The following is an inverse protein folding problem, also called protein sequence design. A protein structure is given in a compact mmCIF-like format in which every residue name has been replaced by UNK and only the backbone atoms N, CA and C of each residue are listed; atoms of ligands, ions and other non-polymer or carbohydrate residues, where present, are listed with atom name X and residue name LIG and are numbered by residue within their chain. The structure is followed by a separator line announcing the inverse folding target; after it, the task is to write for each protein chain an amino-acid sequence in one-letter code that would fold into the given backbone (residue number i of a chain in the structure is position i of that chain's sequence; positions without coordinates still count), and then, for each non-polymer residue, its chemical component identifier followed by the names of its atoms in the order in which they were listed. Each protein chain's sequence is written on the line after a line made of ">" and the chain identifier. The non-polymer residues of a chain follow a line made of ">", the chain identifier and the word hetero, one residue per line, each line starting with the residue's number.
data_IF_238701940290
#
_entry.id   IF_238701940290
#
_cell.length_a   1.000
_cell.length_b   1.000
_cell.length_c   1.000
_cell.angle_alpha   90.00
_cell.angle_beta   90.00
_cell.angle_gamma   90.00
#
_symmetry.space_group_name_H-M   'P 1'
#
loop_
_entity.id
_entity.type
_entity.pdbx_description
1 polymer ?
#
# COMPACT_ATOMS: atom_id res chain seq x y z
N UNK A 1 8.63 -5.29 -6.78
CA UNK A 1 7.31 -4.92 -7.43
C UNK A 1 7.43 -3.59 -6.27
N UNK A 2 6.87 -2.59 -7.34
CA UNK A 2 7.09 -0.60 -6.88
C UNK A 2 5.39 -0.62 -6.40
N UNK A 3 5.78 0.40 -5.30
CA UNK A 3 4.55 0.85 -4.55
C UNK A 3 3.54 1.18 -5.50
N UNK A 4 3.40 1.60 -6.51
CA UNK A 4 2.63 1.65 -7.62
C UNK A 4 1.82 0.95 -8.48
N UNK A 5 2.88 -0.75 -8.17
CA UNK A 5 2.32 -1.90 -8.82
C UNK A 5 1.26 -2.57 -7.70
N UNK A 6 1.43 -2.37 -6.45
CA UNK A 6 1.03 -2.93 -5.33
C UNK A 6 -0.59 -2.26 -5.30
N UNK A 7 -0.73 -0.68 -5.03
CA UNK A 7 -2.11 -0.27 -5.21
C UNK A 7 -3.00 -0.96 -6.70
N UNK A 8 -2.06 -1.25 -7.72
CA UNK A 8 -3.02 -1.13 -9.04
C UNK A 8 -3.16 -3.01 -8.83
N UNK A 9 -2.06 -4.06 -8.04
CA UNK A 9 -2.85 -4.91 -8.02
C UNK A 9 -3.93 -4.91 -6.97
N UNK A 10 -3.99 -3.96 -6.07
CA UNK A 10 -5.04 -4.65 -4.96
C UNK A 10 -6.41 -3.43 -5.85
N UNK A 11 -6.31 -3.01 -6.74
CA UNK A 11 -7.86 -2.41 -7.22
C UNK A 11 -7.98 -3.42 -8.16
N UNK A 12 -7.11 -4.45 -9.08
CA UNK A 12 -7.82 -5.50 -9.66
C UNK A 12 -8.43 -6.85 -9.11
N UNK A 13 -7.34 -7.04 -7.43
CA UNK A 13 -8.26 -7.63 -6.71
C UNK A 13 -9.87 -7.75 -6.57
N UNK A 14 -9.83 -5.73 -6.23
CA UNK A 14 -11.45 -5.70 -5.93
C UNK A 14 -12.38 -6.20 -6.46
N UNK A 15 -11.84 -5.38 -7.97
CA UNK A 15 -12.58 -5.92 -9.09
C UNK A 15 -13.03 -7.31 -9.13
N UNK A 16 -11.76 -8.42 -9.57
CA UNK A 16 -12.12 -9.50 -9.55
C UNK A 16 -12.73 -10.06 -8.55
N UNK A 17 -13.05 -10.02 -7.22
CA UNK A 17 -13.65 -10.42 -6.01
C UNK A 17 -15.43 -10.07 -6.24
N UNK A 18 -15.57 -8.33 -6.98
CA UNK A 18 -16.66 -8.28 -6.92
C UNK A 18 -17.25 -9.09 -8.34
N UNK A 19 -16.74 -9.36 -9.59
CA UNK A 19 -16.85 -9.99 -10.83
C UNK A 19 -17.09 -11.53 -9.98
N UNK A 20 -16.66 -12.28 -9.09
CA UNK A 20 -16.74 -13.34 -9.09
C UNK A 20 -17.81 -13.34 -8.18
N UNK A 21 -18.34 -12.40 -7.18
CA UNK A 21 -19.96 -12.57 -6.37
C UNK A 21 -20.73 -12.44 -7.77
N UNK A 22 -20.61 -11.53 -9.13
CA UNK A 22 -21.65 -11.40 -9.70
C UNK A 22 -21.99 -12.97 -10.61
N UNK A 23 -20.78 -13.48 -10.99
CA UNK A 23 -20.93 -14.94 -11.17
C UNK A 23 -21.36 -15.89 -10.67
N UNK A 24 -20.96 -16.01 -9.52
CA UNK A 24 -22.24 -16.56 -8.58
C UNK A 24 -23.31 -16.33 -8.13
N UNK A 25 -23.95 -15.32 -7.95
CA UNK A 25 -25.44 -14.82 -8.22
C UNK A 25 -25.99 -14.87 -9.28
N UNK A 26 -25.30 -14.94 -10.92
CA UNK A 26 -25.44 -15.60 -11.97
C UNK A 26 -25.82 -17.19 -12.01
N UNK A 27 -24.70 -17.79 -11.41
CA UNK A 27 -25.07 -19.39 -11.26
C UNK A 27 -26.15 -19.72 -10.56
N UNK A 28 -26.20 -18.97 -9.44
CA UNK A 28 -27.58 -19.25 -8.45
C UNK A 28 -28.62 -19.30 -9.03
N UNK A 29 -28.93 -18.36 -10.08
CA UNK A 29 -30.13 -17.90 -10.80
C UNK A 29 -29.94 -18.82 -12.00
N UNK A 30 -29.09 -19.39 -12.68
CA UNK A 30 -29.02 -20.41 -13.48
C UNK A 30 -29.71 -21.40 -12.75
N UNK A 31 -29.09 -22.06 -11.81
CA UNK A 31 -29.62 -23.27 -11.02
C UNK A 31 -31.04 -22.95 -10.72
N UNK A 32 -32.00 -21.90 -10.33
CA UNK A 32 -33.04 -22.01 -9.68
C UNK A 32 -33.95 -21.60 -11.17
N UNK A 33 -33.33 -21.23 -12.21
CA UNK A 33 -33.85 -21.34 -13.93
C UNK A 33 -34.15 -22.65 -14.10
N UNK A 34 -33.12 -23.51 -14.47
CA UNK A 34 -32.89 -25.11 -14.83
C UNK A 34 -34.03 -25.38 -13.84
N UNK A 35 -34.29 -25.21 -12.60
CA UNK A 35 -35.03 -26.35 -11.67
C UNK A 35 -36.51 -25.81 -11.64
N UNK A 36 -36.57 -24.44 -12.30
CA UNK A 36 -38.11 -23.80 -12.33
C UNK A 36 -38.57 -23.94 -13.57
N UNK A 37 -38.36 -24.47 -15.00
CA UNK A 37 -38.54 -24.94 -16.00
C UNK A 37 -39.38 -26.32 -16.01
N UNK A 38 -39.10 -26.92 -14.66
CA UNK A 38 -39.75 -27.98 -14.76
C UNK A 38 -40.37 -28.49 -13.10
N UNK A 39 -40.84 -27.28 -12.41
CA UNK A 39 -40.91 -27.28 -11.10
C UNK A 39 -42.11 -25.68 -11.24
N UNK A 40 -43.46 -25.99 -10.87
CA UNK A 40 -44.17 -24.78 -10.57
C UNK A 40 -44.32 -24.34 -9.35
N UNK A 41 -43.63 -23.25 -9.12
CA UNK A 41 -43.05 -22.57 -7.69
C UNK A 41 -44.64 -21.74 -7.15
N UNK A 42 -45.06 -22.21 -6.51
CA UNK A 42 -46.26 -21.04 -5.63
C UNK A 42 -45.16 -20.90 -4.42
N UNK A 43 -44.58 -19.62 -4.80
CA UNK A 43 -44.00 -19.09 -3.28
C UNK A 43 -44.84 -18.34 -2.67
N UNK A 44 -44.72 -18.84 -1.12
CA UNK A 44 -45.47 -18.08 0.08
C UNK A 44 -45.67 -17.15 0.41
N UNK A 45 -47.18 -16.29 0.36
CA UNK A 45 -47.31 -14.87 -0.15
C UNK A 45 -47.06 -14.37 1.72
N UNK A 46 -47.22 -15.40 2.40
CA UNK A 46 -46.55 -14.60 3.80
C UNK A 46 -45.35 -14.03 4.24
N UNK A 47 -44.62 -14.89 3.37
CA UNK A 47 -42.66 -14.32 3.65
C UNK A 47 -42.52 -13.46 2.51
N UNK A 48 -42.97 -13.15 1.74
CA UNK A 48 -42.64 -12.36 0.08
C UNK A 48 -42.28 -11.41 0.37
N UNK A 49 -42.93 -10.13 1.37
CA UNK A 49 -42.38 -8.99 1.80
C UNK A 49 -41.10 -9.27 2.72
N UNK A 50 -40.62 -9.77 3.57
CA UNK A 50 -39.68 -9.66 4.26
C UNK A 50 -38.66 -10.08 3.59
N UNK A 51 -38.67 -11.64 2.75
CA UNK A 51 -37.52 -11.73 2.03
C UNK A 51 -37.10 -10.84 0.78
N UNK A 52 -38.07 -9.98 0.63
CA UNK A 52 -37.68 -8.80 -0.36
C UNK A 52 -37.07 -7.55 -0.11
N UNK A 53 -37.17 -6.94 1.17
CA UNK A 53 -36.68 -6.39 2.62
C UNK A 53 -35.06 -6.68 2.46
N UNK A 54 -35.39 -8.43 3.17
CA UNK A 54 -33.74 -8.58 3.47
C UNK A 54 -33.13 -8.65 2.13
N UNK A 55 -33.52 -8.93 0.82
CA UNK A 55 -32.78 -8.36 -0.33
C UNK A 55 -32.43 -7.11 -0.77
N UNK A 56 -33.11 -6.01 -0.21
CA UNK A 56 -32.85 -4.84 -0.76
C UNK A 56 -32.07 -4.15 0.57
N UNK A 57 -31.98 -4.66 1.89
CA UNK A 57 -31.29 -4.43 2.82
C UNK A 57 -29.17 -5.24 2.69
N UNK A 58 -29.55 -6.51 1.90
CA UNK A 58 -28.81 -6.94 1.62
C UNK A 58 -27.69 -6.27 0.87
N UNK A 59 -28.43 -5.64 -0.54
CA UNK A 59 -28.19 -5.44 -1.85
C UNK A 59 -27.01 -3.93 -1.33
N UNK A 60 -27.79 -3.11 -0.68
CA UNK A 60 -27.27 -1.51 0.05
C UNK A 60 -26.32 -2.07 0.85
N UNK A 61 -26.67 -3.23 2.07
CA UNK A 61 -25.07 -3.28 2.70
C UNK A 61 -23.96 -3.62 1.63
N UNK A 62 -23.93 -4.46 1.21
CA UNK A 62 -22.87 -4.61 -0.20
C UNK A 62 -22.51 -3.65 -0.94
N UNK A 63 -23.48 -2.86 -1.33
CA UNK A 63 -22.75 -1.78 -2.01
C UNK A 63 -21.76 -0.82 -1.06
N UNK A 64 -22.53 -0.70 0.42
CA UNK A 64 -21.67 0.16 1.41
C UNK A 64 -20.33 -0.29 1.11
N UNK A 65 -20.25 -1.92 1.55
CA UNK A 65 -18.88 -2.20 1.67
C UNK A 65 -18.08 -1.88 0.72
N UNK A 66 -18.56 -2.27 -0.83
CA UNK A 66 -17.76 -2.24 -2.01
C UNK A 66 -17.20 -0.74 -2.28
N UNK A 67 -18.38 0.45 -1.18
CA UNK A 67 -17.88 1.45 -1.62
C UNK A 67 -16.53 1.87 -0.64
N UNK A 68 -16.60 1.52 0.42
CA UNK A 68 -15.57 1.89 1.19
C UNK A 68 -14.34 0.68 1.21
N UNK A 69 -14.07 -0.44 0.75
CA UNK A 69 -12.87 -0.92 0.13
C UNK A 69 -12.01 -0.23 -0.60
N UNK A 70 -13.11 0.49 -1.90
CA UNK A 70 -12.59 1.72 -2.69
C UNK A 70 -11.65 2.59 -2.37
N UNK A 71 -12.55 3.22 -1.43
CA UNK A 71 -12.25 4.42 -0.53
C UNK A 71 -10.65 3.99 0.65
N UNK A 72 -11.05 2.91 1.03
CA UNK A 72 -9.97 2.69 1.98
C UNK A 72 -8.90 2.50 0.91
N UNK A 73 -8.55 1.77 -0.59
CA UNK A 73 -7.42 1.18 -1.64
C UNK A 73 -7.19 2.63 -1.78
N UNK A 74 -8.24 3.71 -1.69
CA UNK A 74 -7.93 5.06 -2.44
C UNK A 74 -7.01 6.01 -1.53
N UNK A 75 -7.51 5.85 -0.33
CA UNK A 75 -6.73 6.98 0.85
C UNK A 75 -5.52 6.32 0.94
N UNK A 76 -5.35 4.63 1.49
CA UNK A 76 -4.07 4.06 1.21
C UNK A 76 -3.00 4.71 0.10
N UNK A 77 -3.28 4.57 -1.27
CA UNK A 77 -2.66 5.44 -2.38
C UNK A 77 -2.31 6.60 -2.31
N UNK A 78 -3.06 7.35 -1.68
CA UNK A 78 -3.15 8.85 -1.05
C UNK A 78 -1.80 8.99 0.00
N UNK A 79 -2.18 8.38 0.81
CA UNK A 79 -1.18 8.59 1.93
C UNK A 79 -0.06 8.19 1.67
N UNK A 80 0.06 7.00 0.79
CA UNK A 80 1.46 6.37 0.42
C UNK A 80 2.64 7.62 -0.41
N UNK A 81 1.39 8.40 -1.14
CA UNK A 81 2.13 9.02 -2.25
C UNK A 81 2.75 10.22 -1.32
N UNK A 82 1.55 10.61 -0.19
CA UNK A 82 1.72 11.88 0.52
C UNK A 82 3.21 11.10 1.44
N UNK A 83 3.56 10.26 2.33
CA UNK A 83 4.50 9.47 2.64
C UNK A 83 6.26 10.51 1.72
N UNK A 84 5.81 9.21 0.71
CA UNK A 84 7.32 9.65 -0.16
C UNK A 84 7.42 11.02 -0.34
N UNK A 85 6.40 11.61 -0.64
CA UNK A 85 6.73 13.27 -1.11
C UNK A 85 6.95 13.61 -0.01
N UNK A 86 6.98 13.74 1.50
CA UNK A 86 7.67 13.79 2.51
C UNK A 86 8.77 13.45 2.75
N UNK A 87 8.90 12.19 2.45
CA UNK A 87 10.20 11.99 2.29
C UNK A 87 11.39 12.75 1.72
N UNK A 88 10.96 12.98 0.57
CA UNK A 88 11.86 13.62 -0.33
C UNK A 88 12.06 15.22 0.43
N UNK A 89 11.26 15.94 0.46
CA UNK A 89 11.61 16.70 1.13
C UNK A 89 12.50 16.81 2.53
N UNK A 90 12.18 15.80 3.32
CA UNK A 90 12.89 15.69 4.04
C UNK A 90 14.80 15.21 4.22
N UNK A 91 14.92 14.17 3.08
CA UNK A 91 16.15 14.22 2.81
C UNK A 91 16.90 15.45 2.12
N UNK A 92 15.93 16.36 1.20
CA UNK A 92 16.59 17.72 0.92
C UNK A 92 16.77 18.69 2.04
N UNK A 93 16.08 18.98 2.91
CA UNK A 93 16.09 19.61 4.28
C UNK A 93 17.49 18.93 5.41
N UNK A 94 17.57 17.51 5.31
CA UNK A 94 18.76 16.93 6.18
C UNK A 94 20.23 16.90 5.36
N UNK A 95 19.88 17.10 3.77
CA UNK A 95 21.14 17.92 3.18
C UNK A 95 21.40 19.17 3.00
N UNK A 96 20.53 20.37 3.73
CA UNK A 96 20.74 21.62 3.64
C UNK A 96 22.38 21.77 4.59
N UNK A 97 22.64 22.77 4.42
CA UNK A 97 24.14 23.00 4.75
C UNK A 97 23.71 23.49 6.81
N UNK A 98 23.94 22.11 7.75
CA UNK A 98 23.47 22.12 9.01
C UNK A 98 25.12 22.47 9.41
N UNK A 99 25.09 23.97 10.04
CA UNK A 99 26.22 24.17 10.35
C UNK A 99 27.23 23.80 11.30
N UNK A 100 27.97 22.26 11.12
CA UNK A 100 28.82 22.13 12.13
C UNK A 100 29.97 24.11 11.24
N UNK A 101 29.87 24.61 12.38
CA UNK A 101 30.78 26.00 13.00
C UNK A 101 31.97 24.95 12.63
N UNK A 102 33.29 24.61 12.27
CA UNK A 102 34.21 23.76 12.01
C UNK A 102 35.06 23.92 13.33
N UNK A 103 35.51 23.04 13.50
CA UNK A 103 36.48 23.15 14.88
C UNK A 103 37.04 24.02 15.21
N UNK A 104 37.16 25.23 16.14
CA UNK A 104 37.69 26.20 16.12
C UNK A 104 38.93 26.20 15.69
N UNK A 105 39.54 27.01 14.88
CA UNK A 105 40.91 27.03 14.92
C UNK A 105 41.91 26.87 16.02
N UNK A 106 41.37 27.56 17.00
CA UNK A 106 41.52 26.91 18.24
C UNK A 106 41.94 25.66 18.72
N UNK A 107 41.16 24.54 18.04
CA UNK A 107 41.84 23.25 18.41
C UNK A 107 42.26 22.66 17.39
N UNK A 108 42.86 23.33 16.10
CA UNK A 108 43.65 22.75 15.07
C UNK A 108 44.66 23.19 15.46
N UNK A 109 45.24 24.04 15.90
CA UNK A 109 46.60 24.56 16.47
C UNK A 109 47.10 24.23 17.90
N UNK A 110 46.45 23.37 18.26
CA UNK A 110 46.81 22.43 19.22
C UNK A 110 47.94 21.23 18.58
N UNK A 111 47.48 20.69 17.63
CA UNK A 111 48.14 19.70 16.88
C UNK A 111 49.39 20.10 15.97
N UNK A 112 49.53 21.22 15.29
CA UNK A 112 50.44 21.86 14.22
C UNK A 112 51.52 22.69 15.32
N UNK A 113 52.78 21.41 15.20
CA UNK A 113 54.03 22.26 15.56
C UNK A 113 55.25 22.73 14.74
N UNK A 114 55.19 22.25 13.64
CA UNK A 114 55.26 23.41 12.36
C UNK A 114 54.69 23.92 11.40
N UNK A 115 54.32 24.95 10.66
CA UNK A 115 53.47 25.11 10.42
C UNK A 115 54.00 25.67 8.87
N UNK A 116 53.94 24.52 8.39
CA UNK A 116 54.37 24.69 6.22
C UNK A 116 52.96 24.93 5.67
N UNK A 117 53.38 25.76 4.93
CA UNK A 117 51.74 26.36 4.23
C UNK A 117 51.14 25.00 3.44
N UNK A 118 51.81 23.96 3.05
CA UNK A 118 51.45 22.45 2.57
C UNK A 118 50.74 22.06 3.55
N UNK A 119 50.85 22.42 4.73
CA UNK A 119 50.10 21.66 5.86
C UNK A 119 48.25 21.97 6.36
N UNK A 120 48.66 23.21 6.11
CA UNK A 120 47.41 24.00 6.51
C UNK A 120 46.70 23.60 5.09
N UNK A 121 46.82 23.42 4.46
CA UNK A 121 45.79 23.15 2.60
C UNK A 121 45.30 22.08 3.05
N UNK A 122 46.47 21.12 3.62
CA UNK A 122 45.90 19.62 3.46
C UNK A 122 45.09 19.29 4.60
N UNK A 123 44.97 20.45 5.24
CA UNK A 123 43.75 20.22 6.83
C UNK A 123 42.66 20.90 6.20
N UNK A 124 42.43 22.23 5.50
CA UNK A 124 41.79 22.60 5.09
C UNK A 124 40.78 21.09 4.11
N UNK A 125 41.16 21.05 3.41
CA UNK A 125 40.46 19.90 1.86
C UNK A 125 40.25 18.88 2.83
N UNK A 126 40.99 18.02 3.85
CA UNK A 126 40.46 17.00 5.12
C UNK A 126 38.61 17.67 5.56
N UNK A 127 38.97 18.72 6.17
CA UNK A 127 38.07 19.83 6.95
C UNK A 127 36.53 19.53 6.20
N UNK A 128 37.44 20.02 5.15
CA UNK A 128 36.24 20.27 3.94
C UNK A 128 35.35 18.52 3.46
N UNK A 129 36.15 17.77 2.89
CA UNK A 129 35.84 16.58 2.77
C UNK A 129 35.15 15.80 4.02
N UNK A 130 35.28 15.97 5.20
CA UNK A 130 34.72 15.53 6.45
C UNK A 130 32.95 16.07 6.56
N UNK A 131 33.03 17.93 6.39
CA UNK A 131 31.94 18.20 6.41
C UNK A 131 30.92 17.34 5.39
N UNK A 132 31.23 17.38 4.28
CA UNK A 132 30.45 16.70 2.93
C UNK A 132 30.24 15.00 3.20
N UNK A 133 31.40 14.63 4.17
CA UNK A 133 31.12 13.07 4.09
C UNK A 133 30.13 12.85 6.00
N UNK A 134 30.23 14.19 6.72
CA UNK A 134 28.77 14.14 7.49
C UNK A 134 27.87 14.53 7.19
N UNK A 135 27.22 15.68 5.93
CA UNK A 135 26.51 15.77 5.65
C UNK A 135 25.79 14.28 4.60
N UNK A 136 26.40 13.64 3.74
CA UNK A 136 26.20 12.44 3.32
C UNK A 136 25.63 11.27 4.39
N UNK A 137 26.06 11.46 5.69
CA UNK A 137 26.06 10.21 6.52
C UNK A 137 24.39 11.08 7.25
N UNK A 138 24.57 12.29 7.17
CA UNK A 138 23.14 12.59 7.96
C UNK A 138 21.92 12.36 7.06
N UNK A 139 22.13 12.40 5.66
CA UNK A 139 20.95 12.04 4.62
C UNK A 139 20.88 10.47 4.47
N UNK A 140 22.22 9.93 4.35
CA UNK A 140 21.64 8.50 4.64
C UNK A 140 21.14 8.34 5.84
N UNK A 141 21.26 8.28 6.59
CA UNK A 141 20.51 8.11 8.53
C UNK A 141 18.88 8.38 7.66
N UNK A 142 18.76 9.76 7.28
CA UNK A 142 17.53 10.23 7.10
C UNK A 142 16.73 8.89 6.21
N UNK A 143 17.33 8.92 4.40
CA UNK A 143 16.75 8.08 4.01
C UNK A 143 16.53 6.51 4.40
N UNK A 144 17.56 5.99 5.05
CA UNK A 144 17.29 4.74 5.53
C UNK A 144 16.25 4.68 6.52
N UNK A 145 16.01 5.52 7.52
CA UNK A 145 15.42 5.42 8.74
C UNK A 145 13.48 5.11 7.82
N UNK A 146 13.70 5.86 6.68
CA UNK A 146 12.28 6.17 6.00
C UNK A 146 12.05 5.04 4.99
N UNK A 147 13.46 4.87 4.58
CA UNK A 147 12.83 3.86 3.71
C UNK A 147 12.58 2.41 4.66
N UNK A 148 12.92 2.06 5.93
CA UNK A 148 12.86 1.50 7.29
C UNK A 148 11.18 1.36 7.30
N UNK A 149 10.59 2.46 7.17
CA UNK A 149 9.09 3.22 7.53
C UNK A 149 8.11 2.45 6.69
N UNK A 150 8.53 2.83 5.43
CA UNK A 150 8.29 2.82 3.84
C UNK A 150 8.10 1.18 4.19
N UNK A 151 9.47 0.33 3.91
CA UNK A 151 9.23 -1.40 4.11
C UNK A 151 8.09 -2.08 5.11
N UNK A 152 7.96 -1.51 6.16
CA UNK A 152 6.76 -1.69 7.32
C UNK A 152 5.64 -1.16 6.74
N UNK A 153 5.43 -0.71 6.05
CA UNK A 153 3.91 -0.33 5.57
C UNK A 153 3.74 -1.15 4.12
N UNK A 154 4.38 -1.06 3.30
CA UNK A 154 4.34 -2.28 2.19
C UNK A 154 4.38 -3.37 2.60
N UNK A 155 5.13 -4.01 3.65
CA UNK A 155 5.07 -5.23 4.14
C UNK A 155 3.40 -6.09 4.95
N UNK A 156 2.82 -4.63 5.65
CA UNK A 156 1.23 -4.95 5.73
C UNK A 156 0.25 -4.63 4.57
N UNK A 157 0.63 -3.98 3.74
CA UNK A 157 0.20 -4.06 2.31
C UNK A 157 0.10 -4.96 1.93
N UNK A 158 1.06 -6.15 1.44
CA UNK A 158 1.42 -7.04 1.11
C UNK A 158 0.60 -8.28 1.65
N UNK A 159 0.74 -8.29 3.17
CA UNK A 159 -0.43 -9.11 4.10
C UNK A 159 -1.79 -8.38 3.08
N UNK A 160 -2.40 -7.67 3.37
CA UNK A 160 -3.70 -7.18 2.63
C UNK A 160 -4.16 -7.85 1.52
N UNK A 161 -3.03 -7.89 0.52
CA UNK A 161 -3.15 -8.44 -0.64
C UNK A 161 -3.37 -9.68 -0.91
N UNK A 162 -2.41 -10.67 0.23
CA UNK A 162 -2.34 -11.61 0.18
C UNK A 162 -3.78 -12.16 0.66
N UNK A 163 -4.47 -11.48 1.52
CA UNK A 163 -5.26 -12.26 2.00
C UNK A 163 -6.64 -12.14 1.39
N UNK A 164 -6.90 -10.95 0.61
CA UNK A 164 -7.48 -10.41 -0.90
C UNK A 164 -7.10 -11.98 -1.86
N UNK A 165 -6.03 -12.25 -2.43
CA UNK A 165 -5.85 -12.81 -3.36
C UNK A 165 -6.28 -14.41 -2.69
N UNK A 166 -6.15 -14.35 -1.76
CA UNK A 166 -6.30 -16.02 -0.79
C UNK A 166 -7.94 -16.16 -1.16
N UNK A 167 -8.78 -15.11 -1.23
CA UNK A 167 -10.24 -14.94 -1.12
C UNK A 167 -10.87 -15.25 -2.38
N UNK A 168 -10.31 -14.60 -3.19
CA UNK A 168 -10.62 -14.26 -4.36
C UNK A 168 -10.67 -16.08 -5.21
N UNK A 169 -9.08 -16.57 -4.99
CA UNK A 169 -9.03 -17.46 -5.46
C UNK A 169 -9.96 -18.66 -5.33
N UNK A 170 -10.28 -19.20 -4.09
CA UNK A 170 -11.16 -19.36 -3.03
C UNK A 170 -12.70 -19.65 -3.70
N UNK A 171 -13.33 -18.25 -3.84
CA UNK A 171 -14.34 -17.68 -4.58
C UNK A 171 -14.15 -18.64 -6.03
N UNK A 172 -13.36 -18.12 -6.79
CA UNK A 172 -12.94 -19.01 -8.45
C UNK A 172 -13.54 -20.01 -8.34
N UNK A 173 -12.51 -20.73 -7.46
CA UNK A 173 -12.59 -22.78 -7.27
C UNK A 173 -14.04 -23.09 -6.97
N UNK A 174 -14.69 -22.17 -5.63
CA UNK A 174 -16.45 -22.50 -5.65
C UNK A 174 -17.17 -22.34 -6.82
N UNK A 175 -16.94 -21.40 -7.74
CA UNK A 175 -18.06 -20.79 -8.65
C UNK A 175 -17.74 -21.33 -9.81
N UNK A 176 -16.65 -21.89 -10.11
CA UNK A 176 -15.86 -23.33 -11.15
C UNK A 176 -16.61 -24.86 -10.63
N UNK A 177 -16.71 -24.93 -9.66
CA UNK A 177 -17.57 -26.40 -9.25
C UNK A 177 -19.10 -25.89 -8.67
N UNK A 178 -19.39 -25.27 -8.84
CA UNK A 178 -20.87 -24.73 -9.04
C UNK A 178 -20.96 -24.83 -10.15
N UNK A 179 -20.71 -24.03 -11.12
CA UNK A 179 -20.87 -24.22 -12.82
C UNK A 179 -20.73 -25.34 -13.56
N UNK A 180 -19.85 -26.57 -12.66
CA UNK A 180 -19.69 -27.68 -13.43
C UNK A 180 -20.92 -28.61 -13.31
N UNK A 181 -21.44 -28.13 -11.69
CA UNK A 181 -22.36 -29.34 -11.05
C UNK A 181 -24.12 -28.15 -11.95
N UNK A 182 -24.17 -27.48 -12.64
CA UNK A 182 -25.20 -26.90 -13.55
C UNK A 182 -25.95 -27.03 -14.85
N UNK A 183 -24.29 -28.51 -15.19
CA UNK A 183 -24.45 -29.42 -16.09
C UNK A 183 -25.78 -30.37 -16.24
#
# INVERSE_FOLDING_TARGET
>A
MTGAGIHNTEKNLDLAENQNRLAEEKARELKTLNKSMFAMHVSNPFTASKRREQRDEAIMDTHRKERQQREDTRQAAWESSQRAQQMQKGVDRAGGPGGNKGASLAERSKYQFEADSEDDEMENEIDANLDALHGAAGRLKGLASAMGTEVDQQNKHIARITDKTDRVDDQIAMNRARLDRIK
#
